data_IF_546423480040
#
_entry.id   IF_546423480040
#
_cell.length_a   1.000
_cell.length_b   1.000
_cell.length_c   1.000
_cell.angle_alpha   90.00
_cell.angle_beta   90.00
_cell.angle_gamma   90.00
#
_symmetry.space_group_name_H-M   'P 1'
#
loop_
_entity.id
_entity.type
_entity.pdbx_description
1 polymer ?
#
# COMPACT_ATOMS: atom_id res chain seq x y z
N UNK A 1 -2.87 -7.22 12.22
CA UNK A 1 -3.16 -6.70 10.44
C UNK A 1 -2.23 -5.38 9.73
N UNK A 2 -1.07 -5.86 9.16
CA UNK A 2 -0.24 -4.60 8.83
C UNK A 2 -1.02 -3.92 7.01
N UNK A 3 -0.49 -2.48 7.24
CA UNK A 3 -0.59 -2.24 6.10
C UNK A 3 0.55 -1.53 5.25
N UNK A 4 0.92 -2.84 4.06
CA UNK A 4 1.58 -2.41 2.93
C UNK A 4 1.33 -1.47 1.82
N UNK A 5 1.57 -1.98 0.54
CA UNK A 5 0.86 -0.82 -0.69
C UNK A 5 1.41 -1.23 -1.69
N UNK A 6 0.32 -1.41 -3.01
CA UNK A 6 0.38 -1.97 -4.59
C UNK A 6 2.20 -1.92 -4.55
N UNK A 7 3.12 -1.08 -4.05
CA UNK A 7 4.34 -0.64 -4.39
C UNK A 7 5.34 -1.64 -4.04
N UNK A 8 4.27 -2.96 -3.68
CA UNK A 8 5.47 -4.13 -2.69
C UNK A 8 5.61 -4.76 -4.23
N UNK A 9 4.54 -4.42 -5.14
CA UNK A 9 4.69 -5.74 -6.04
C UNK A 9 4.65 -4.79 -7.77
N UNK A 10 4.20 -3.19 -7.89
CA UNK A 10 4.63 -2.78 -8.48
C UNK A 10 5.71 -1.39 -8.31
N UNK A 11 6.46 -1.47 -8.28
CA UNK A 11 7.19 -0.01 -8.04
C UNK A 11 7.76 0.49 -8.85
N UNK A 12 7.21 1.90 -8.38
CA UNK A 12 7.56 3.05 -9.30
C UNK A 12 8.72 3.72 -8.68
N UNK A 13 9.76 4.10 -9.63
CA UNK A 13 10.74 4.49 -9.85
C UNK A 13 11.11 5.71 -8.93
N UNK A 14 10.26 6.78 -8.54
CA UNK A 14 10.40 7.51 -7.47
C UNK A 14 10.34 6.96 -5.80
N UNK A 15 9.55 5.74 -5.71
CA UNK A 15 9.12 5.80 -4.79
C UNK A 15 9.83 4.62 -4.01
N UNK A 16 10.95 4.26 -4.87
CA UNK A 16 12.03 2.82 -4.30
C UNK A 16 11.83 2.35 -3.05
N UNK A 17 12.42 3.29 -2.61
CA UNK A 17 13.05 3.23 -0.74
C UNK A 17 11.48 3.15 0.10
N UNK A 18 10.38 3.27 -0.54
CA UNK A 18 9.03 3.07 -0.06
C UNK A 18 8.68 1.95 -0.32
N UNK A 19 8.53 1.38 -1.71
CA UNK A 19 8.75 0.18 -2.21
C UNK A 19 9.04 -1.04 -1.38
N UNK A 20 10.44 -0.78 -0.92
CA UNK A 20 11.04 -1.58 -0.40
C UNK A 20 10.77 -1.86 1.10
N UNK A 21 9.99 -1.11 1.86
CA UNK A 21 9.79 -1.34 3.21
C UNK A 21 8.46 -1.91 2.80
N UNK A 22 7.40 -1.72 2.11
CA UNK A 22 6.42 -2.45 1.76
C UNK A 22 6.60 -3.49 1.43
N UNK A 23 7.49 -3.64 0.47
CA UNK A 23 7.92 -4.92 0.03
C UNK A 23 8.60 -6.17 1.85
N UNK A 24 8.95 -5.55 2.24
CA UNK A 24 9.40 -5.80 4.30
C UNK A 24 8.63 -6.19 4.62
N UNK A 25 7.22 -5.51 4.65
CA UNK A 25 6.10 -5.59 5.21
C UNK A 25 5.58 -6.86 4.66
N UNK A 26 5.66 -7.34 3.42
CA UNK A 26 4.69 -8.03 2.85
C UNK A 26 5.73 -9.90 3.62
N UNK A 27 6.71 -9.74 3.29
CA UNK A 27 7.34 -10.90 3.52
C UNK A 27 7.49 -10.96 4.96
N UNK A 28 7.54 -9.95 5.89
CA UNK A 28 7.19 -10.08 7.71
C UNK A 28 6.31 -10.60 7.84
N UNK A 29 5.09 -9.99 7.37
CA UNK A 29 3.68 -10.55 7.77
C UNK A 29 3.50 -12.51 7.33
N UNK A 30 3.85 -12.53 6.46
CA UNK A 30 4.03 -13.74 5.55
C UNK A 30 4.55 -15.04 6.61
N UNK A 31 6.21 -14.34 7.57
CA UNK A 31 6.74 -15.11 8.19
C UNK A 31 6.29 -14.79 9.93
N UNK A 32 5.94 -13.73 10.09
CA UNK A 32 5.03 -13.70 11.45
C UNK A 32 4.00 -14.85 11.45
N UNK A 33 2.79 -15.23 10.45
CA UNK A 33 1.98 -15.97 10.01
C UNK A 33 2.33 -17.03 10.38
N UNK A 34 3.34 -17.84 9.68
CA UNK A 34 4.09 -18.73 10.10
C UNK A 34 4.44 -19.58 11.58
N UNK A 35 5.02 -18.13 11.77
CA UNK A 35 5.68 -18.54 13.13
C UNK A 35 4.58 -18.39 14.95
N UNK A 36 3.30 -17.64 14.42
CA UNK A 36 2.16 -17.70 15.53
C UNK A 36 1.07 -18.43 15.16
N UNK A 37 0.86 -19.40 14.10
CA UNK A 37 -0.19 -20.27 13.89
C UNK A 37 -0.46 -21.36 15.03
N UNK A 38 0.77 -21.63 15.47
CA UNK A 38 0.31 -22.73 16.16
C UNK A 38 -0.21 -22.41 17.44
N UNK A 39 -0.21 -20.93 17.76
CA UNK A 39 -0.79 -19.93 19.01
C UNK A 39 -2.05 -19.47 18.67
N UNK A 40 -2.61 -19.81 17.58
CA UNK A 40 -3.64 -19.43 17.29
C UNK A 40 -4.29 -18.12 16.57
N UNK A 41 -3.42 -17.74 16.11
CA UNK A 41 -2.86 -16.09 16.13
C UNK A 41 -2.71 -15.63 14.29
N UNK A 42 -3.75 -15.13 13.91
CA UNK A 42 -3.40 -15.02 12.06
C UNK A 42 -2.78 -13.48 11.93
N UNK A 43 -2.09 -13.72 11.03
CA UNK A 43 -0.76 -12.46 10.24
C UNK A 43 -1.56 -12.18 9.13
N UNK A 44 -2.03 -10.83 9.00
CA UNK A 44 -2.26 -10.71 7.48
C UNK A 44 -2.13 -8.94 7.09
N UNK A 45 -1.94 -8.99 5.68
CA UNK A 45 -1.78 -7.99 5.22
C UNK A 45 -2.77 -7.50 4.62
N UNK A 46 -3.00 -5.71 4.17
CA UNK A 46 -3.94 -5.26 3.20
C UNK A 46 -2.75 -4.45 2.17
N UNK A 47 -2.85 -4.51 1.20
CA UNK A 47 -2.25 -3.68 -0.12
C UNK A 47 -2.98 -2.78 -0.53
N UNK A 48 -3.24 -1.89 -0.26
CA UNK A 48 -3.92 -0.72 -1.12
C UNK A 48 -3.64 -0.36 -2.56
N UNK A 49 -4.08 0.26 -3.38
CA UNK A 49 -3.89 0.92 -4.73
C UNK A 49 -4.12 2.35 -4.41
N UNK A 50 -4.52 3.43 -5.08
CA UNK A 50 -4.32 4.65 -4.98
C UNK A 50 -5.74 4.87 -4.38
N UNK A 51 -5.71 5.42 -2.96
CA UNK A 51 -6.58 5.74 -1.67
C UNK A 51 -6.36 7.30 -1.40
N UNK A 52 -7.24 8.06 -1.87
CA UNK A 52 -7.50 9.48 -1.20
C UNK A 52 -7.02 9.77 -0.05
N UNK A 53 -6.12 10.33 0.48
CA UNK A 53 -5.68 10.52 1.55
C UNK A 53 -4.79 11.85 1.84
N UNK A 54 -4.66 12.93 3.28
CA UNK A 54 -3.72 13.75 3.18
C UNK A 54 -2.24 13.07 3.02
N UNK A 55 -2.00 12.69 2.55
CA UNK A 55 -0.44 12.44 2.45
C UNK A 55 -0.47 12.34 0.76
N UNK A 56 -1.05 12.17 -0.10
CA UNK A 56 -1.26 12.10 -1.55
C UNK A 56 -1.15 13.78 -2.18
N UNK A 57 -1.73 14.93 -1.00
CA UNK A 57 -0.91 16.31 -1.50
C UNK A 57 0.01 17.30 -0.94
N UNK A 58 0.02 16.46 0.51
CA UNK A 58 1.58 16.13 1.30
C UNK A 58 2.62 16.09 0.42
N UNK A 59 2.68 14.88 -0.69
CA UNK A 59 3.91 13.73 -1.16
C UNK A 59 4.02 14.01 -2.41
N UNK A 60 3.20 14.68 -3.23
CA UNK A 60 2.85 15.28 -4.40
C UNK A 60 3.08 16.65 -5.16
N UNK A 61 3.31 17.28 -6.51
CA UNK A 61 3.10 18.43 -6.72
C UNK A 61 1.01 18.19 -6.87
N UNK A 62 0.59 19.90 -7.08
CA UNK A 62 -1.13 19.88 -7.64
C UNK A 62 -1.29 18.99 -8.40
N UNK A 63 -0.08 19.14 -9.73
CA UNK A 63 -0.47 18.46 -11.12
C UNK A 63 -1.00 17.01 -10.86
N UNK A 64 0.08 16.27 -10.23
CA UNK A 64 -0.10 14.85 -10.16
C UNK A 64 -1.05 14.51 -8.89
N UNK A 65 -1.22 15.24 -7.42
CA UNK A 65 -2.44 15.30 -7.26
C UNK A 65 -3.95 15.46 -7.70
N UNK A 66 -3.84 16.48 -9.02
CA UNK A 66 -5.18 16.47 -9.51
C UNK A 66 -5.63 15.53 -10.21
N UNK A 67 -4.20 14.61 -10.82
CA UNK A 67 -4.85 13.15 -11.40
C UNK A 67 -4.62 12.17 -10.67
N UNK A 68 -4.61 11.90 -9.84
CA UNK A 68 -4.30 10.83 -8.69
C UNK A 68 -5.26 9.94 -8.85
N UNK A 69 -5.25 8.49 -9.04
CA UNK A 69 -6.33 7.25 -9.67
C UNK A 69 -6.95 7.64 -10.33
N UNK A 70 -6.41 8.58 -11.59
CA UNK A 70 -7.35 8.41 -12.49
C UNK A 70 -7.50 7.64 -13.58
N UNK A 71 -5.33 6.88 -13.27
CA UNK A 71 -5.76 5.82 -14.43
C UNK A 71 -6.05 4.28 -13.34
N UNK A 72 -6.76 4.38 -12.61
CA UNK A 72 -7.96 3.30 -11.53
C UNK A 72 -8.74 2.99 -13.06
N UNK A 73 -9.29 1.26 -13.01
CA UNK A 73 -10.33 0.78 -13.94
C UNK A 73 -11.66 1.68 -13.73
N UNK A 74 -11.70 2.36 -12.76
CA UNK A 74 -13.05 2.82 -11.96
C UNK A 74 -12.88 4.93 -12.00
N UNK A 75 -11.65 4.93 -12.81
CA UNK A 75 -11.33 6.49 -13.33
C UNK A 75 -11.43 7.15 -12.08
N UNK A 76 -11.26 6.73 -10.70
CA UNK A 76 -10.96 7.05 -9.82
C UNK A 76 -10.26 6.89 -8.64
N UNK A 77 -9.68 7.47 -7.80
CA UNK A 77 -8.68 7.04 -6.23
C UNK A 77 -10.12 6.29 -5.41
N UNK A 78 -9.75 5.18 -4.86
CA UNK A 78 -10.36 4.56 -3.43
C UNK A 78 -10.44 5.86 -2.99
N UNK A 79 -11.76 5.63 -1.74
CA UNK A 79 -11.57 6.42 -0.49
C UNK A 79 -11.38 5.85 0.93
N UNK A 80 -10.82 5.68 1.54
CA UNK A 80 -10.83 5.31 3.08
C UNK A 80 -11.60 4.40 3.44
N UNK A 81 -12.96 4.81 3.47
CA UNK A 81 -14.14 3.90 3.49
C UNK A 81 -14.28 2.64 2.68
N UNK A 82 -13.56 2.11 1.45
CA UNK A 82 -13.71 1.75 0.55
C UNK A 82 -12.97 0.34 1.72
#
# INVERSE_FOLDING_TARGET
>A
INVSSIQAFQPSPPLLPYAVTKGAIVTFTKGLAQELIDRGVRVNAVAPGPVWTPIIPSSFPEEQTAQFGSSSPTGRPGQPAE
#
